data_IF_510813066979
#
_entry.id   IF_510813066979
#
_cell.length_a   1.000
_cell.length_b   1.000
_cell.length_c   1.000
_cell.angle_alpha   90.00
_cell.angle_beta   90.00
_cell.angle_gamma   90.00
#
_symmetry.space_group_name_H-M   'P 1'
#
loop_
_entity.id
_entity.type
_entity.pdbx_description
1 polymer ?
#
# COMPACT_ATOMS: atom_id res chain seq x y z
N UNK A 1 25.82 23.59 7.33
CA UNK A 1 26.24 22.46 6.32
C UNK A 1 25.73 21.54 6.91
N UNK A 2 24.13 20.89 6.41
CA UNK A 2 24.11 20.46 7.83
C UNK A 2 23.32 19.00 6.87
N UNK A 3 22.90 17.70 7.58
CA UNK A 3 22.33 16.55 7.20
C UNK A 3 21.35 16.73 5.68
N UNK A 4 20.95 17.77 5.56
CA UNK A 4 19.87 18.16 4.19
C UNK A 4 20.57 17.50 2.81
N UNK A 5 22.09 17.93 2.98
CA UNK A 5 22.76 17.27 1.77
C UNK A 5 22.56 16.52 1.57
N UNK A 6 22.86 15.28 2.62
CA UNK A 6 22.94 14.02 2.28
C UNK A 6 21.84 13.28 1.94
N UNK A 7 20.53 13.57 2.20
CA UNK A 7 18.92 13.47 2.22
C UNK A 7 18.97 13.88 0.69
N UNK A 8 19.01 15.04 -0.20
CA UNK A 8 19.33 15.05 -1.25
C UNK A 8 19.90 14.33 -2.03
N UNK A 9 21.02 13.93 -1.80
CA UNK A 9 21.52 13.10 -2.36
C UNK A 9 21.09 11.55 -2.77
N UNK A 10 20.84 10.87 -1.62
CA UNK A 10 20.42 9.79 -1.37
C UNK A 10 19.28 8.99 -2.02
N UNK A 11 17.78 10.10 -2.13
CA UNK A 11 16.49 10.12 -2.23
C UNK A 11 16.60 9.51 -3.82
N UNK A 12 17.41 9.69 -4.99
CA UNK A 12 17.41 8.80 -6.49
C UNK A 12 18.21 7.66 -6.83
N UNK A 13 19.05 7.38 -5.41
CA UNK A 13 20.18 5.91 -5.84
C UNK A 13 18.71 4.98 -5.13
N UNK A 14 18.00 5.57 -3.95
CA UNK A 14 17.00 4.03 -3.01
C UNK A 14 15.59 4.96 -4.30
N UNK A 15 15.91 5.09 -5.06
CA UNK A 15 14.30 5.40 -5.79
C UNK A 15 14.49 4.75 -7.15
N UNK A 16 15.98 4.35 -7.59
CA UNK A 16 16.55 3.91 -8.84
C UNK A 16 16.87 2.36 -8.91
N UNK A 17 16.70 2.23 -7.46
CA UNK A 17 17.08 0.74 -7.07
C UNK A 17 15.73 -0.03 -6.82
N UNK A 18 14.97 0.52 -6.42
CA UNK A 18 13.61 -0.01 -6.72
C UNK A 18 13.21 0.15 -7.96
N UNK A 19 12.93 1.63 -8.90
CA UNK A 19 12.81 1.52 -10.01
C UNK A 19 13.26 -0.24 -11.30
N UNK A 20 14.49 -0.19 -10.59
CA UNK A 20 15.65 -1.40 -11.24
C UNK A 20 14.52 -2.65 -11.08
N UNK A 21 14.16 -3.09 -9.57
CA UNK A 21 13.19 -3.92 -9.22
C UNK A 21 11.93 -4.33 -10.21
N UNK A 22 11.56 -2.44 -10.22
CA UNK A 22 9.78 -2.71 -10.64
C UNK A 22 10.13 -2.68 -12.41
N UNK A 23 11.31 -2.76 -13.08
CA UNK A 23 11.44 -2.74 -14.54
C UNK A 23 11.55 -3.92 -15.02
N UNK A 24 11.49 -5.12 -14.40
CA UNK A 24 11.13 -6.57 -14.72
C UNK A 24 12.16 -7.33 -15.18
N UNK A 25 13.27 -7.00 -15.18
CA UNK A 25 14.76 -8.22 -15.66
C UNK A 25 14.77 -9.05 -14.52
N UNK A 26 14.22 -9.59 -13.58
CA UNK A 26 14.04 -10.40 -12.80
C UNK A 26 12.89 -11.21 -13.28
N UNK A 27 12.71 -12.32 -14.82
CA UNK A 27 12.05 -12.84 -14.64
C UNK A 27 11.35 -13.89 -13.98
N UNK A 28 10.20 -13.65 -12.95
CA UNK A 28 10.25 -14.26 -12.03
C UNK A 28 9.86 -15.94 -12.25
N UNK A 29 10.37 -17.04 -11.44
CA UNK A 29 10.03 -18.21 -11.81
C UNK A 29 8.58 -18.90 -12.49
N UNK A 30 8.56 -19.03 -13.59
CA UNK A 30 7.45 -19.92 -14.28
C UNK A 30 6.91 -20.81 -13.47
N UNK A 31 6.27 -21.05 -12.47
CA UNK A 31 6.03 -21.91 -11.01
C UNK A 31 4.94 -22.43 -11.63
N UNK A 32 3.90 -22.28 -12.52
CA UNK A 32 3.07 -22.41 -13.17
C UNK A 32 3.21 -23.62 -14.01
N UNK A 33 4.15 -23.60 -15.08
CA UNK A 33 4.89 -23.68 -15.97
C UNK A 33 5.63 -25.42 -15.67
N UNK A 34 6.14 -25.12 -14.14
CA UNK A 34 6.78 -26.13 -13.63
C UNK A 34 6.24 -27.22 -12.81
N UNK A 35 5.15 -26.73 -12.34
CA UNK A 35 3.90 -27.37 -11.74
C UNK A 35 2.93 -28.16 -12.83
N UNK A 36 2.44 -27.78 -14.00
CA UNK A 36 2.59 -28.35 -15.13
C UNK A 36 3.08 -29.79 -15.84
N UNK A 37 4.64 -29.27 -15.25
CA UNK A 37 5.57 -30.13 -16.15
C UNK A 37 5.91 -31.38 -15.41
N UNK A 38 5.32 -31.26 -14.31
CA UNK A 38 5.39 -32.34 -12.58
C UNK A 38 4.51 -32.79 -12.71
N UNK A 39 3.30 -32.29 -13.76
CA UNK A 39 2.31 -33.33 -13.20
C UNK A 39 2.05 -34.17 -14.58
N UNK A 40 2.71 -33.83 -16.30
CA UNK A 40 2.68 -34.76 -17.00
C UNK A 40 3.73 -35.36 -16.83
N UNK A 41 4.56 -35.41 -16.01
CA UNK A 41 5.55 -36.33 -15.32
C UNK A 41 4.97 -37.42 -14.52
N UNK A 42 3.78 -36.91 -13.51
CA UNK A 42 3.33 -38.06 -13.07
C UNK A 42 2.19 -38.69 -13.73
N UNK A 43 1.53 -38.21 -15.04
CA UNK A 43 1.04 -39.22 -15.98
C UNK A 43 1.84 -40.17 -16.61
N UNK A 44 2.76 -39.61 -16.76
CA UNK A 44 3.82 -41.13 -17.37
C UNK A 44 4.86 -42.11 -16.64
N UNK A 45 4.55 -41.74 -15.44
CA UNK A 45 5.56 -42.95 -14.34
C UNK A 45 3.90 -44.53 -14.76
N UNK A 46 5.17 -45.00 -14.49
CA UNK A 46 4.15 -46.58 -14.26
C UNK A 46 3.71 -47.29 -12.78
N UNK A 47 2.33 -46.97 -13.57
CA UNK A 47 1.32 -47.17 -12.53
C UNK A 47 2.17 -48.47 -11.04
N UNK A 48 2.05 -48.64 -11.33
CA UNK A 48 2.98 -49.59 -10.25
C UNK A 48 4.02 -49.24 -9.20
N UNK A 49 4.75 -48.48 -10.16
CA UNK A 49 5.13 -47.58 -9.06
C UNK A 49 4.74 -46.59 -7.61
N UNK A 50 3.96 -47.08 -7.05
CA UNK A 50 2.55 -46.44 -6.10
C UNK A 50 3.16 -45.48 -5.54
N UNK A 51 4.78 -45.97 -4.64
CA UNK A 51 4.89 -44.92 -3.57
C UNK A 51 6.24 -43.62 -4.90
N UNK A 52 6.57 -43.93 -5.39
CA UNK A 52 7.02 -42.59 -6.28
C UNK A 52 5.90 -41.58 -7.10
N UNK A 53 5.07 -42.20 -7.35
CA UNK A 53 3.74 -41.34 -7.66
C UNK A 53 3.29 -40.60 -6.46
N UNK A 54 3.26 -41.49 -5.07
CA UNK A 54 2.88 -40.53 -4.03
C UNK A 54 3.93 -39.30 -3.86
N UNK A 55 4.89 -39.50 -3.80
CA UNK A 55 5.92 -38.18 -3.73
C UNK A 55 6.07 -37.66 -4.58
N UNK A 56 6.02 -37.81 -5.77
CA UNK A 56 5.65 -36.98 -6.58
C UNK A 56 4.43 -36.18 -6.84
N UNK A 57 3.58 -36.44 -6.07
CA UNK A 57 2.24 -35.97 -5.80
C UNK A 57 2.12 -35.08 -4.41
N UNK A 58 2.63 -35.27 -3.45
CA UNK A 58 3.19 -34.54 -2.50
C UNK A 58 4.04 -33.01 -2.83
N UNK A 59 5.08 -33.37 -3.89
CA UNK A 59 5.94 -32.16 -4.04
C UNK A 59 5.24 -31.17 -4.98
N UNK A 60 4.43 -31.62 -6.01
CA UNK A 60 3.37 -30.56 -6.68
C UNK A 60 1.99 -29.92 -5.70
N UNK A 61 1.98 -30.94 -4.62
CA UNK A 61 0.67 -30.56 -3.59
C UNK A 61 1.56 -29.10 -2.84
N UNK A 62 2.74 -29.11 -2.61
CA UNK A 62 4.13 -28.27 -2.02
C UNK A 62 3.51 -26.93 -2.94
N UNK A 63 4.48 -27.16 -3.73
CA UNK A 63 3.99 -26.25 -4.78
C UNK A 63 2.81 -25.71 -4.82
N UNK A 64 1.89 -26.02 -4.67
CA UNK A 64 0.67 -25.59 -5.19
C UNK A 64 0.02 -24.70 -4.10
N UNK A 65 0.76 -24.86 -2.87
CA UNK A 65 0.09 -24.32 -1.79
C UNK A 65 1.00 -23.04 -1.36
N UNK A 66 1.99 -22.98 -2.11
CA UNK A 66 3.39 -22.21 -1.63
C UNK A 66 2.72 -21.09 -2.84
N UNK A 67 2.14 -21.26 -4.14
CA UNK A 67 1.53 -20.68 -4.91
C UNK A 67 0.36 -19.57 -4.52
N UNK A 68 -0.66 -20.39 -3.68
CA UNK A 68 -1.78 -19.81 -3.34
C UNK A 68 -1.41 -18.94 -2.14
N UNK A 69 -0.37 -19.21 -1.50
CA UNK A 69 0.15 -18.44 -0.17
C UNK A 69 0.60 -16.88 -0.96
N UNK A 70 1.61 -17.22 -2.12
CA UNK A 70 2.23 -16.34 -2.50
C UNK A 70 0.84 -15.21 -2.86
N UNK A 71 0.32 -15.65 -3.66
CA UNK A 71 -0.98 -15.23 -4.30
C UNK A 71 -1.64 -14.47 -3.07
N UNK A 72 -2.36 -15.12 -2.07
CA UNK A 72 -3.15 -14.21 -0.95
C UNK A 72 -2.49 -13.67 -0.52
N UNK A 73 -0.85 -13.60 0.06
CA UNK A 73 0.03 -12.54 0.11
C UNK A 73 0.09 -11.06 -0.54
N UNK A 74 0.42 -11.46 -2.12
CA UNK A 74 0.01 -10.51 -2.67
C UNK A 74 -0.99 -9.83 -2.68
N UNK A 75 -2.44 -10.09 -2.71
CA UNK A 75 -3.86 -9.87 -2.82
C UNK A 75 -3.51 -8.96 -1.36
N UNK A 76 -2.73 -9.39 -0.20
CA UNK A 76 -3.28 -8.79 1.47
C UNK A 76 -2.64 -7.87 1.42
N UNK A 77 -1.55 -7.24 0.22
CA UNK A 77 -0.62 -6.48 0.32
C UNK A 77 -1.58 -5.48 -0.43
N UNK A 78 -2.02 -5.42 -1.63
CA UNK A 78 -2.83 -5.04 -2.21
C UNK A 78 -3.85 -4.22 -1.64
N UNK A 79 -4.91 -5.40 -1.15
CA UNK A 79 -5.63 -4.51 0.27
C UNK A 79 -5.36 -3.53 1.29
N UNK A 80 -3.91 -3.99 1.95
CA UNK A 80 -3.40 -2.69 2.46
C UNK A 80 -3.43 -1.38 2.00
N UNK A 81 -2.28 -1.73 0.53
CA UNK A 81 -2.27 -0.86 -0.29
C UNK A 81 -3.25 0.23 -0.37
N UNK A 82 -4.70 -0.41 -0.89
CA UNK A 82 -5.74 0.10 -1.48
C UNK A 82 -6.29 0.92 0.03
N UNK A 83 -5.89 0.82 0.89
CA UNK A 83 -6.55 1.33 2.51
C UNK A 83 -5.46 2.59 2.81
N UNK A 84 -4.62 2.43 2.05
CA UNK A 84 -3.22 3.48 2.51
C UNK A 84 -3.97 4.42 1.96
N UNK A 85 -4.16 3.95 0.01
CA UNK A 85 -4.49 5.38 -0.55
C UNK A 85 -5.54 6.29 0.16
N UNK A 86 -6.69 5.44 0.43
CA UNK A 86 -7.81 6.51 1.08
C UNK A 86 -7.91 7.37 1.71
N UNK A 87 -6.68 7.34 2.72
CA UNK A 87 -6.22 7.98 3.62
C UNK A 87 -5.17 9.33 3.93
N UNK A 88 -4.01 9.50 2.83
CA UNK A 88 -2.66 10.31 3.03
C UNK A 88 -3.20 11.34 2.42
N UNK A 89 -4.24 10.97 1.17
CA UNK A 89 -4.71 12.35 0.30
C UNK A 89 -5.09 13.68 1.33
N UNK A 90 -6.28 13.37 2.40
CA UNK A 90 -7.01 13.93 3.07
C UNK A 90 -5.80 14.39 4.34
N UNK A 91 -5.10 13.70 4.71
CA UNK A 91 -3.94 13.95 5.84
C UNK A 91 -3.25 15.21 4.71
N UNK A 92 -2.58 15.14 3.62
CA UNK A 92 -1.89 16.17 3.63
C UNK A 92 -2.87 17.12 2.47
N UNK A 93 -3.74 17.30 2.13
CA UNK A 93 -5.03 18.73 2.38
C UNK A 93 -4.93 19.55 3.78
N UNK A 94 -5.28 18.63 4.89
CA UNK A 94 -5.18 19.24 6.17
C UNK A 94 -4.16 20.00 6.27
N UNK A 95 -3.19 18.96 6.54
CA UNK A 95 -1.94 19.69 6.85
C UNK A 95 -1.65 21.02 6.27
N UNK A 96 -1.83 20.83 4.80
CA UNK A 96 -1.91 22.12 3.99
C UNK A 96 -2.89 23.26 4.22
N UNK A 97 -3.92 23.01 4.58
CA UNK A 97 -4.67 24.23 4.88
C UNK A 97 -4.16 24.33 6.54
N UNK A 98 -4.07 24.06 7.19
CA UNK A 98 -3.23 24.83 8.46
C UNK A 98 -2.40 25.21 8.07
N UNK A 99 -1.08 24.37 7.61
CA UNK A 99 0.02 25.33 7.00
C UNK A 99 -0.18 26.85 6.50
N UNK A 100 -1.33 27.16 5.41
CA UNK A 100 -1.89 27.68 4.84
C UNK A 100 -2.42 28.93 5.30
N UNK A 101 -3.23 28.77 6.71
CA UNK A 101 -3.70 29.35 7.82
C UNK A 101 -2.68 30.56 8.89
N UNK A 102 -1.17 28.97 9.18
CA UNK A 102 -0.65 29.83 10.19
C UNK A 102 0.12 31.10 8.78
N UNK A 103 0.64 30.96 7.72
CA UNK A 103 1.65 31.36 7.07
C UNK A 103 0.46 33.01 6.49
N UNK A 104 -0.47 32.53 6.56
CA UNK A 104 -1.50 34.28 6.17
C UNK A 104 -1.83 34.47 7.32
N UNK A 105 -1.55 34.13 8.13
CA UNK A 105 -1.75 35.02 9.72
C UNK A 105 -0.66 35.55 10.05
N UNK A 106 0.52 35.51 9.24
CA UNK A 106 1.57 36.30 9.54
C UNK A 106 1.90 37.24 8.61
N UNK A 107 1.13 37.56 7.35
CA UNK A 107 1.03 38.44 6.65
C UNK A 107 0.22 39.72 6.77
N UNK A 108 0.62 41.08 6.22
CA UNK A 108 -0.18 42.14 6.69
C UNK A 108 -0.87 42.50 5.84
N UNK A 109 -1.82 42.89 6.43
CA UNK A 109 -3.74 42.69 6.07
C UNK A 109 -4.70 43.57 5.50
N UNK A 110 -3.51 44.83 4.65
CA UNK A 110 -3.83 46.41 4.43
C UNK A 110 -5.02 46.54 4.01
N UNK A 111 -5.99 45.69 3.08
CA UNK A 111 -6.99 45.64 2.08
C UNK A 111 -8.74 45.32 2.73
N UNK A 112 -8.99 46.13 2.01
CA UNK A 112 -10.56 45.59 2.45
C UNK A 112 -11.19 44.29 2.20
N UNK A 113 -10.93 43.83 1.20
CA UNK A 113 -11.24 42.34 0.83
C UNK A 113 -11.03 41.35 1.52
N UNK A 114 -10.41 41.71 3.08
CA UNK A 114 -9.54 40.70 3.80
C UNK A 114 -10.38 39.99 4.58
N UNK A 115 -11.60 40.24 5.01
CA UNK A 115 -12.60 40.16 5.76
C UNK A 115 -13.62 38.93 4.90
N UNK A 116 -13.41 38.81 3.80
CA UNK A 116 -14.47 38.25 2.78
C UNK A 116 -13.79 36.80 2.36
N UNK A 117 -12.29 36.70 2.20
CA UNK A 117 -10.80 36.14 2.31
C UNK A 117 -10.98 35.14 3.34
N UNK A 118 -11.00 35.83 4.51
CA UNK A 118 -10.89 35.23 5.54
C UNK A 118 -11.95 34.06 5.96
N UNK A 119 -13.40 34.92 5.73
CA UNK A 119 -14.02 33.79 5.59
C UNK A 119 -14.29 32.37 4.88
N UNK A 120 -14.05 32.91 3.48
CA UNK A 120 -13.79 31.79 2.41
C UNK A 120 -12.76 30.79 3.04
N UNK A 121 -11.82 31.04 3.60
CA UNK A 121 -10.30 30.16 4.29
C UNK A 121 -11.25 29.28 5.07
N UNK A 122 -11.92 30.17 6.03
CA UNK A 122 -12.65 29.03 7.27
C UNK A 122 -13.62 28.07 6.89
N UNK A 123 -14.31 28.40 5.32
CA UNK A 123 -15.55 27.86 5.34
C UNK A 123 -14.53 26.37 4.26
N UNK A 124 -13.14 26.74 3.50
CA UNK A 124 -12.15 25.74 2.94
C UNK A 124 -11.65 24.55 3.98
N UNK A 125 -11.22 25.57 4.84
CA UNK A 125 -10.71 24.73 6.35
C UNK A 125 -11.69 23.31 6.80
N UNK A 126 -12.85 24.06 7.27
CA UNK A 126 -13.90 23.31 7.48
C UNK A 126 -13.95 22.29 6.92
N UNK A 127 -14.52 22.63 5.43
CA UNK A 127 -15.24 21.32 4.56
C UNK A 127 -13.87 20.32 4.18
N UNK A 128 -12.78 20.89 4.94
CA UNK A 128 -11.19 19.59 4.70
C UNK A 128 -11.40 18.94 5.77
N UNK A 129 -11.66 19.59 7.07
CA UNK A 129 -11.74 18.71 7.82
C UNK A 129 -13.10 17.95 8.00
N UNK A 130 -13.89 18.27 7.69
CA UNK A 130 -15.19 17.54 7.26
C UNK A 130 -14.65 16.30 6.82
N UNK A 131 -14.00 16.40 5.74
CA UNK A 131 -13.87 15.54 4.89
C UNK A 131 -12.54 14.18 5.66
N UNK A 132 -11.80 14.97 5.91
CA UNK A 132 -10.64 14.32 6.66
C UNK A 132 -11.39 13.62 8.07
N UNK A 133 -12.16 14.20 8.68
CA UNK A 133 -12.78 13.61 10.02
C UNK A 133 -13.40 12.07 9.14
N UNK A 134 -14.21 12.08 8.41
CA UNK A 134 -15.00 11.40 7.86
C UNK A 134 -14.02 9.84 7.66
N UNK A 135 -13.40 9.94 7.49
CA UNK A 135 -11.81 8.89 6.69
C UNK A 135 -11.09 8.50 8.09
N UNK A 136 -11.56 9.68 9.63
CA UNK A 136 -10.57 9.27 11.22
C UNK A 136 -11.76 8.18 11.71
N UNK A 137 -12.65 9.20 11.96
CA UNK A 137 -14.32 8.39 12.15
C UNK A 137 -14.43 6.81 11.57
N UNK A 138 -14.06 6.63 10.91
CA UNK A 138 -13.97 5.21 10.31
C UNK A 138 -13.12 4.37 10.35
N UNK A 139 -11.84 5.04 11.01
CA UNK A 139 -10.90 4.29 10.99
C UNK A 139 -11.51 4.17 12.83
N UNK A 140 -10.81 4.94 13.76
CA UNK A 140 -11.62 4.63 14.99
C UNK A 140 -12.53 3.93 15.01
N UNK A 141 -13.70 3.95 14.49
CA UNK A 141 -15.14 3.00 14.26
C UNK A 141 -14.82 1.45 14.02
N UNK A 142 -13.88 1.59 12.96
CA UNK A 142 -13.22 -0.21 12.64
C UNK A 142 -11.91 -0.22 14.19
N UNK A 143 -11.57 -0.41 14.85
CA UNK A 143 -10.55 -0.12 15.41
C UNK A 143 -11.39 -0.60 17.07
N UNK A 144 -12.60 0.51 17.38
CA UNK A 144 -13.73 -0.04 18.14
C UNK A 144 -14.18 -1.47 18.24
N UNK A 145 -14.87 -1.50 17.27
CA UNK A 145 -15.03 -2.81 16.73
C UNK A 145 -14.39 -3.97 16.82
N UNK A 146 -13.29 -4.42 16.52
CA UNK A 146 -12.20 -5.06 16.46
C UNK A 146 -11.88 -5.28 17.87
N UNK A 147 -11.83 -4.56 19.10
CA UNK A 147 -12.00 -4.85 20.14
C UNK A 147 -13.18 -5.92 20.98
N UNK A 148 -14.72 -5.28 20.35
CA UNK A 148 -15.34 -6.30 21.05
C UNK A 148 -15.46 -7.36 20.65
N UNK A 149 -14.67 -8.07 19.90
CA UNK A 149 -14.57 -9.30 19.49
C UNK A 149 -13.69 -9.98 20.35
N UNK A 150 -12.87 -9.84 21.47
CA UNK A 150 -11.89 -10.14 21.88
C UNK A 150 -12.25 -10.30 22.75
N UNK A 151 -13.30 -10.02 24.09
CA UNK A 151 -13.85 -10.49 25.07
C UNK A 151 -15.08 -11.76 24.95
#
# INVERSE_FOLDING_TARGET
>A
MGIADFALAGAPIAGGALLGIVAGNLRAPDVRGMIKQDMDLLERLPPDQVERRAELQRVIDLRVDDLIAAVDKNRSLLEVAQSYRGNWRDIVVFVCAVLFTVVWWNVSHSRANWLLMFVVMIVVSIIAALYAGRGVVRALLALVRHRDRTD
#
